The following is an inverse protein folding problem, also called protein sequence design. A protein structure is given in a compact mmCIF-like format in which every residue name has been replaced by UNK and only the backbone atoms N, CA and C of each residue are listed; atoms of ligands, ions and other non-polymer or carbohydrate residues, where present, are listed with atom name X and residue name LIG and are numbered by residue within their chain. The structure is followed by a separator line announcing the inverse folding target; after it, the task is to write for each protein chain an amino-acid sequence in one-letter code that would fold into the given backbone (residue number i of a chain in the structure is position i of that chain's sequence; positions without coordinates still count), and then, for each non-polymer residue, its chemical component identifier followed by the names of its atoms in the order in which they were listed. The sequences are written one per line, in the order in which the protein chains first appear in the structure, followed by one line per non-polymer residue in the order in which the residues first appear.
data_IF_209752394032
#
_entry.id   IF_209752394032
#
_cell.length_a   1.000
_cell.length_b   1.000
_cell.length_c   1.000
_cell.angle_alpha   90.00
_cell.angle_beta   90.00
_cell.angle_gamma   90.00
#
_symmetry.space_group_name_H-M   'P 1'
#
loop_
_entity.id
_entity.type
_entity.pdbx_description
1 polymer ?
#
# COMPACT_ATOMS: atom_id res chain seq x y z
N UNK A 1 57.71 -8.57 -27.40
CA UNK A 1 56.14 -8.86 -28.10
C UNK A 1 55.18 -8.90 -26.62
N UNK A 2 54.32 -7.43 -27.12
CA UNK A 2 53.57 -6.93 -26.37
C UNK A 2 52.17 -7.62 -25.39
N UNK A 3 52.36 -7.76 -24.19
CA UNK A 3 51.53 -8.15 -23.62
C UNK A 3 50.65 -6.92 -23.21
N UNK A 4 49.71 -7.02 -24.12
CA UNK A 4 48.37 -5.90 -23.90
C UNK A 4 47.40 -6.18 -22.97
N UNK A 5 47.89 -5.34 -21.72
CA UNK A 5 46.78 -5.38 -20.44
C UNK A 5 45.37 -5.38 -21.13
N UNK A 6 44.60 -6.04 -21.81
CA UNK A 6 42.97 -5.71 -21.56
C UNK A 6 42.69 -5.09 -20.12
N UNK A 7 42.19 -3.70 -19.99
CA UNK A 7 42.38 -3.32 -18.98
C UNK A 7 40.60 -3.27 -19.32
N UNK A 8 39.90 -4.10 -18.35
CA UNK A 8 38.66 -4.21 -18.40
C UNK A 8 38.07 -2.49 -18.03
N UNK A 9 37.58 -2.05 -18.87
CA UNK A 9 37.38 -0.37 -18.65
C UNK A 9 35.96 -0.52 -17.98
N UNK A 10 36.41 -0.16 -16.15
CA UNK A 10 35.07 0.00 -15.56
C UNK A 10 34.49 1.31 -16.00
N UNK A 11 33.01 0.50 -15.70
CA UNK A 11 31.99 2.02 -16.53
C UNK A 11 32.22 3.12 -15.32
N UNK A 12 32.29 4.11 -16.54
CA UNK A 12 32.72 5.44 -15.35
C UNK A 12 31.13 5.49 -14.78
N UNK A 13 31.28 6.71 -13.31
CA UNK A 13 30.13 7.10 -12.59
C UNK A 13 29.01 7.32 -13.22
N UNK A 14 29.28 8.27 -14.36
CA UNK A 14 27.94 8.08 -15.06
C UNK A 14 27.53 7.57 -15.67
N UNK A 15 28.23 6.14 -16.20
CA UNK A 15 27.49 5.34 -17.22
C UNK A 15 26.86 4.31 -16.14
N UNK A 16 27.05 4.04 -14.71
CA UNK A 16 26.49 3.29 -13.72
C UNK A 16 25.78 3.64 -13.75
N UNK A 17 25.35 4.94 -13.51
CA UNK A 17 24.18 5.92 -13.14
C UNK A 17 22.85 6.13 -13.85
N UNK A 18 23.05 6.02 -15.13
CA UNK A 18 22.60 6.00 -16.87
C UNK A 18 21.94 4.31 -16.47
N UNK A 19 22.41 3.56 -16.32
CA UNK A 19 21.95 2.19 -16.11
C UNK A 19 21.41 1.98 -14.98
N UNK A 20 21.45 2.77 -13.94
CA UNK A 20 20.17 2.68 -12.88
C UNK A 20 19.12 3.22 -12.83
N UNK A 21 19.14 4.72 -13.74
CA UNK A 21 17.96 5.22 -14.05
C UNK A 21 17.54 4.56 -15.17
N UNK A 22 17.76 4.10 -16.15
CA UNK A 22 17.07 3.09 -16.93
C UNK A 22 16.33 2.41 -16.68
N UNK A 23 17.09 1.16 -15.36
CA UNK A 23 16.22 0.56 -15.10
C UNK A 23 15.39 0.70 -13.97
N UNK A 24 15.32 1.94 -13.42
CA UNK A 24 14.05 3.00 -12.89
C UNK A 24 12.76 3.29 -13.73
N UNK A 25 13.29 3.33 -14.40
CA UNK A 25 12.01 3.97 -15.67
C UNK A 25 11.11 2.84 -16.49
N UNK A 26 11.78 1.53 -15.97
CA UNK A 26 10.88 0.00 -16.91
C UNK A 26 9.74 0.03 -15.74
N UNK A 27 9.96 -0.10 -14.28
CA UNK A 27 9.29 -0.19 -13.32
C UNK A 27 8.16 0.78 -13.44
N UNK A 28 7.19 0.07 -14.12
CA UNK A 28 5.39 0.92 -14.53
C UNK A 28 4.67 1.46 -13.16
N UNK A 29 4.85 2.73 -13.02
CA UNK A 29 4.32 3.35 -12.11
C UNK A 29 2.41 2.77 -12.29
N UNK A 30 2.44 1.21 -11.42
CA UNK A 30 1.62 0.95 -11.32
C UNK A 30 1.42 1.73 -9.45
N UNK A 31 -0.37 2.94 -9.60
CA UNK A 31 -0.92 3.62 -9.13
C UNK A 31 -0.43 3.20 -7.85
N UNK A 32 0.29 3.30 -7.23
CA UNK A 32 -0.15 2.72 -5.58
C UNK A 32 -1.03 3.09 -4.45
N UNK A 33 -1.60 3.67 -5.34
CA UNK A 33 -2.72 4.79 -4.49
C UNK A 33 -4.15 4.62 -4.68
N UNK A 34 -4.14 3.42 -5.60
CA UNK A 34 -5.75 3.14 -6.03
C UNK A 34 -5.97 1.60 -5.82
N UNK A 35 -6.76 1.35 -5.53
CA UNK A 35 -7.98 0.10 -5.54
C UNK A 35 -8.09 -1.32 -6.96
N UNK A 36 -8.32 -1.74 -6.90
CA UNK A 36 -8.78 -3.11 -8.09
C UNK A 36 -9.98 -2.04 -9.08
N UNK A 37 -10.86 -1.44 -8.35
CA UNK A 37 -11.73 -0.51 -9.06
C UNK A 37 -11.26 0.96 -9.33
N UNK A 38 -10.00 0.78 -9.17
CA UNK A 38 -9.45 2.21 -9.18
C UNK A 38 -10.18 3.41 -8.30
N UNK A 39 -10.74 3.11 -7.32
CA UNK A 39 -10.66 4.60 -5.90
C UNK A 39 -9.79 4.71 -5.87
N UNK A 40 -9.29 5.64 -5.19
CA UNK A 40 -8.35 6.16 -4.55
C UNK A 40 -8.42 5.49 -2.72
N UNK A 41 -7.20 5.09 -2.13
CA UNK A 41 -7.36 4.20 -1.09
C UNK A 41 -7.54 5.12 -0.07
N UNK A 42 -7.06 6.43 -0.10
CA UNK A 42 -8.05 7.30 1.40
C UNK A 42 -9.22 7.41 0.70
N UNK A 43 -9.81 7.40 -0.23
CA UNK A 43 -11.09 7.86 0.11
C UNK A 43 -12.10 6.33 0.37
N UNK A 44 -11.24 4.92 -0.16
CA UNK A 44 -12.31 4.02 0.49
C UNK A 44 -11.86 3.68 1.94
N UNK A 45 -10.65 4.08 2.58
CA UNK A 45 -10.41 3.90 3.87
C UNK A 45 -11.62 4.69 4.60
N UNK A 46 -11.81 6.11 4.13
CA UNK A 46 -12.84 6.69 4.80
C UNK A 46 -14.35 6.44 4.55
N UNK A 47 -14.58 5.63 3.49
CA UNK A 47 -15.81 5.13 3.46
C UNK A 47 -15.97 4.23 4.05
N UNK A 48 -15.00 2.94 4.31
CA UNK A 48 -15.48 2.11 4.79
C UNK A 48 -15.42 2.77 6.53
N UNK A 49 -14.67 3.76 7.51
CA UNK A 49 -14.94 4.15 8.80
C UNK A 49 -16.44 4.89 8.60
N UNK A 50 -16.61 5.63 7.09
CA UNK A 50 -18.60 6.20 7.37
C UNK A 50 -19.34 4.94 7.52
N UNK A 51 -19.05 4.05 6.41
CA UNK A 51 -20.27 3.18 6.65
C UNK A 51 -20.04 2.18 8.28
N UNK A 52 -18.96 2.11 8.97
CA UNK A 52 -19.13 1.00 10.45
C UNK A 52 -19.72 1.92 10.96
N UNK A 53 -19.26 3.13 11.45
CA UNK A 53 -19.74 4.56 12.09
C UNK A 53 -21.66 4.59 12.24
N UNK A 54 -22.01 4.17 10.78
CA UNK A 54 -23.32 4.51 10.75
C UNK A 54 -23.82 3.08 10.35
N UNK A 55 -22.88 2.03 10.99
CA UNK A 55 -23.69 0.31 10.75
C UNK A 55 -24.67 0.19 9.85
N UNK A 56 -23.37 0.50 8.59
CA UNK A 56 -24.22 0.09 7.47
C UNK A 56 -23.07 -0.87 7.05
N UNK A 57 -23.44 -2.06 7.33
CA UNK A 57 -22.80 -3.00 7.41
C UNK A 57 -22.38 -3.74 5.55
N UNK A 58 -23.34 -3.92 4.71
CA UNK A 58 -23.29 -4.38 3.05
C UNK A 58 -21.99 -3.60 2.94
N UNK A 59 -22.14 -1.75 3.16
CA UNK A 59 -21.01 -0.95 2.71
C UNK A 59 -19.64 -1.28 2.81
N UNK A 60 -19.74 -1.63 4.52
CA UNK A 60 -18.28 -1.49 5.16
C UNK A 60 -17.85 -3.04 4.92
N UNK A 61 -18.56 -4.26 4.60
CA UNK A 61 -17.94 -5.49 4.03
C UNK A 61 -17.64 -5.35 2.65
N UNK A 62 -18.27 -4.41 1.50
CA UNK A 62 -17.62 -3.95 0.47
C UNK A 62 -16.29 -3.19 0.57
N UNK A 63 -16.49 -2.26 1.25
CA UNK A 63 -15.00 -1.54 1.33
C UNK A 63 -14.02 -2.19 1.83
N UNK A 64 -13.95 -3.19 2.70
CA UNK A 64 -13.25 -3.98 3.17
C UNK A 64 -12.53 -5.07 2.60
N UNK A 65 -13.48 -5.64 1.55
CA UNK A 65 -13.13 -6.25 0.31
C UNK A 65 -12.53 -5.75 -0.44
N UNK A 66 -12.24 -4.51 -1.16
CA UNK A 66 -11.65 -3.91 -1.90
C UNK A 66 -10.44 -3.54 -1.38
N UNK A 67 -10.17 -3.51 -0.33
CA UNK A 67 -8.73 -2.98 -0.24
C UNK A 67 -8.00 -4.46 0.37
N UNK A 68 -8.64 -5.27 0.77
CA UNK A 68 -8.52 -6.70 1.12
C UNK A 68 -7.74 -7.34 -0.62
N UNK A 69 -8.78 -7.29 -1.24
CA UNK A 69 -8.48 -7.88 -2.94
C UNK A 69 -7.46 -7.14 -3.73
N UNK A 70 -7.17 -5.53 -3.14
CA UNK A 70 -6.02 -4.56 -3.96
C UNK A 70 -5.01 -4.83 -3.10
N UNK A 71 -4.54 -5.82 -2.06
CA UNK A 71 -3.65 -5.80 -1.48
C UNK A 71 -3.52 -4.69 -0.08
N UNK A 72 -4.27 -4.11 -0.20
CA UNK A 72 -4.17 -3.33 1.04
C UNK A 72 -4.67 -3.64 2.72
N UNK A 73 -4.20 -5.06 2.69
CA UNK A 73 -4.36 -5.95 4.35
C UNK A 73 -3.89 -5.04 5.06
N UNK A 74 -2.50 -4.70 5.35
CA UNK A 74 -1.87 -3.98 6.40
C UNK A 74 -3.05 -2.11 6.64
N UNK A 75 -3.24 -1.72 5.66
CA UNK A 75 -4.00 -0.57 5.68
C UNK A 75 -5.37 -0.80 6.33
N UNK A 76 -5.87 -1.63 5.67
CA UNK A 76 -7.18 -2.44 6.41
C UNK A 76 -7.55 -2.40 7.98
N UNK A 77 -6.11 -3.14 8.17
CA UNK A 77 -6.36 -3.65 9.71
C UNK A 77 -6.03 -2.59 10.90
N UNK A 78 -4.45 -1.62 10.40
CA UNK A 78 -4.65 -0.65 10.81
C UNK A 78 -6.04 0.17 11.31
N UNK A 79 -6.83 0.39 10.24
CA UNK A 79 -7.86 0.99 10.21
C UNK A 79 -9.07 0.59 11.09
N UNK A 80 -9.57 -0.73 10.90
CA UNK A 80 -10.10 -1.50 11.66
C UNK A 80 -9.86 -1.37 13.07
N UNK A 81 -8.35 -1.36 13.95
CA UNK A 81 -7.94 -1.18 15.24
C UNK A 81 -8.59 0.43 15.44
N UNK A 82 -8.61 1.59 14.48
CA UNK A 82 -8.78 2.76 14.76
C UNK A 82 -10.08 3.00 15.29
N UNK A 83 -10.65 2.55 14.45
CA UNK A 83 -12.49 2.59 14.12
C UNK A 83 -12.97 1.68 15.02
N UNK A 84 -12.38 0.59 15.58
CA UNK A 84 -12.72 -0.06 17.32
C UNK A 84 -12.30 0.70 18.33
N UNK A 85 -11.36 1.38 18.12
CA UNK A 85 -10.85 2.49 19.09
C UNK A 85 -11.55 3.93 19.03
N UNK A 86 -11.82 4.12 18.39
CA UNK A 86 -12.34 5.30 18.42
C UNK A 86 -14.15 5.30 18.53
N UNK A 87 -14.51 4.51 17.47
CA UNK A 87 -16.11 4.28 17.06
C UNK A 87 -16.65 3.72 17.95
N UNK A 88 -16.10 2.59 18.63
CA UNK A 88 -16.75 1.40 19.50
C UNK A 88 -16.62 1.29 20.94
N UNK A 89 -15.50 1.78 20.72
CA UNK A 89 -14.66 1.21 22.11
C UNK A 89 -15.40 1.44 23.47
N UNK A 90 -16.22 2.76 23.83
CA UNK A 90 -16.90 2.35 24.73
C UNK A 90 -18.76 1.86 24.73
N UNK A 91 -18.62 1.26 23.75
CA UNK A 91 -20.23 0.76 23.48
C UNK A 91 -19.27 -0.82 23.45
N UNK A 92 -18.17 -1.33 22.95
CA UNK A 92 -17.03 -2.48 23.18
C UNK A 92 -15.64 -2.56 23.85
N UNK A 93 -15.41 -2.15 25.15
CA UNK A 93 -14.09 -1.98 25.73
C UNK A 93 -13.16 -2.66 24.75
N UNK A 94 -13.57 -4.54 25.46
CA UNK A 94 -12.60 -4.97 24.47
C UNK A 94 -12.48 -5.33 23.08
N UNK A 95 -13.10 -4.71 22.60
CA UNK A 95 -13.30 -4.69 21.17
C UNK A 95 -11.70 -4.26 20.46
N UNK A 96 -10.84 -3.28 21.04
CA UNK A 96 -9.45 -3.21 20.27
C UNK A 96 -8.64 -4.20 20.52
N UNK A 97 -8.85 -4.98 21.48
CA UNK A 97 -7.93 -5.85 22.24
C UNK A 97 -7.99 -7.47 21.14
N UNK A 98 -9.05 -7.51 21.23
CA UNK A 98 -9.63 -8.42 20.07
C UNK A 98 -8.94 -8.88 18.73
N UNK A 99 -8.97 -7.34 18.02
CA UNK A 99 -8.64 -6.94 16.45
C UNK A 99 -6.76 -7.16 16.19
N UNK A 100 -6.01 -8.03 17.63
CA UNK A 100 -4.22 -7.96 17.27
C UNK A 100 -4.20 -9.31 17.41
#
# INVERSE_FOLDING_TARGET
MDRVLLREEFPTDHQRQQRLNEQQDGRSVVNADHTANLYRVDEVLSALQKAVRRSHVPDALYWAAELDRSGYHRALMQRLVLIGSEDVSLGAPALPLRMR
#
